data_IF_074584579699
#
_entry.id   IF_074584579699
#
_cell.length_a   1.000
_cell.length_b   1.000
_cell.length_c   1.000
_cell.angle_alpha   90.00
_cell.angle_beta   90.00
_cell.angle_gamma   90.00
#
_symmetry.space_group_name_H-M   'P 1'
#
loop_
_entity.id
_entity.type
_entity.pdbx_description
1 polymer ?
#
# COMPACT_ATOMS: atom_id res chain seq x y z
N UNK A 1 -1.49 -10.50 15.71
CA UNK A 1 -3.07 -10.53 15.25
C UNK A 1 -2.58 -11.63 13.90
N UNK A 2 -3.99 -11.70 12.75
CA UNK A 2 -4.04 -11.92 11.85
C UNK A 2 -4.67 -10.58 10.62
N UNK A 3 -3.55 -10.37 9.34
CA UNK A 3 -4.03 -9.16 8.67
C UNK A 3 -3.93 -8.95 7.54
N UNK A 4 -5.23 -7.93 7.12
CA UNK A 4 -5.03 -8.32 5.37
C UNK A 4 -4.18 -6.89 4.99
N UNK A 5 -3.13 -6.76 4.18
CA UNK A 5 -2.72 -5.89 3.92
C UNK A 5 -3.29 -4.56 2.60
N UNK A 6 -3.35 -4.01 2.71
CA UNK A 6 -3.66 -2.79 1.11
C UNK A 6 -2.27 -2.67 0.51
N UNK A 7 -1.80 -3.40 -0.60
CA UNK A 7 -0.80 -3.35 -1.48
C UNK A 7 -0.86 -2.66 -2.48
N UNK A 8 0.01 -2.03 -2.93
CA UNK A 8 -0.17 -1.38 -4.61
C UNK A 8 0.94 -2.21 -5.17
N UNK A 9 1.87 -2.88 -4.56
CA UNK A 9 3.23 -2.82 -4.71
C UNK A 9 4.33 -1.89 -4.46
N UNK A 10 4.06 -0.57 -4.02
CA UNK A 10 4.29 0.57 -3.26
C UNK A 10 5.49 0.17 -2.41
N UNK A 11 6.84 1.21 -2.01
CA UNK A 11 7.51 1.24 -0.85
C UNK A 11 6.62 1.44 0.51
N UNK A 12 5.96 2.06 0.84
CA UNK A 12 4.68 2.54 1.62
C UNK A 12 4.41 1.28 2.06
N UNK A 13 3.29 0.79 1.14
CA UNK A 13 2.69 -0.30 1.37
C UNK A 13 3.66 -1.49 1.91
N UNK A 14 5.11 -2.16 1.10
CA UNK A 14 5.80 -2.73 1.85
C UNK A 14 6.51 -2.38 2.91
N UNK A 15 7.00 -1.64 3.44
CA UNK A 15 7.52 -0.91 4.61
C UNK A 15 6.28 -1.10 5.84
N UNK A 16 4.97 -0.87 5.51
CA UNK A 16 3.84 -1.02 6.20
C UNK A 16 3.76 -2.15 6.91
N UNK A 17 4.00 -3.67 5.74
CA UNK A 17 3.29 -5.01 5.84
C UNK A 17 4.87 -5.16 6.35
N UNK A 18 6.02 -4.87 6.04
CA UNK A 18 7.02 -5.22 7.03
C UNK A 18 7.50 -4.62 8.55
N UNK A 19 6.87 -3.36 8.67
CA UNK A 19 6.68 -2.88 10.44
C UNK A 19 5.89 -3.88 11.38
N UNK A 20 4.56 -4.16 10.72
CA UNK A 20 3.55 -5.22 11.79
C UNK A 20 3.90 -6.80 11.18
N UNK A 21 5.00 -7.03 10.37
CA UNK A 21 5.36 -8.70 10.72
C UNK A 21 6.56 -8.45 11.65
N UNK A 22 7.55 -7.60 11.70
CA UNK A 22 8.51 -7.30 12.91
C UNK A 22 7.58 -7.12 14.22
N UNK A 23 6.53 -6.66 14.29
CA UNK A 23 6.07 -6.58 15.29
C UNK A 23 5.08 -8.08 15.78
N UNK A 24 5.25 -8.94 15.25
CA UNK A 24 4.63 -10.38 15.14
C UNK A 24 3.29 -10.22 14.98
N UNK A 25 2.78 -9.49 13.67
CA UNK A 25 1.34 -10.16 13.32
C UNK A 25 2.02 -10.54 12.11
N UNK A 26 1.21 -11.60 11.60
CA UNK A 26 0.87 -12.45 10.67
C UNK A 26 -0.36 -11.75 9.61
N UNK A 27 0.29 -11.61 8.41
CA UNK A 27 -0.05 -10.86 6.90
C UNK A 27 -0.65 -11.98 6.53
N UNK A 28 -1.92 -12.28 6.63
CA UNK A 28 -2.66 -13.70 5.62
C UNK A 28 -3.18 -13.19 4.31
N UNK A 29 -3.61 -12.27 3.72
CA UNK A 29 -3.61 -11.69 2.44
C UNK A 29 -3.26 -10.19 2.16
N UNK A 30 -2.59 -10.23 0.72
CA UNK A 30 -2.48 -8.96 0.23
C UNK A 30 -3.77 -8.95 -0.88
N UNK A 31 -4.21 -7.46 -1.02
CA UNK A 31 -5.39 -7.24 -1.30
C UNK A 31 -4.73 -5.55 -2.26
N UNK A 32 -5.21 -5.80 -3.59
CA UNK A 32 -4.94 -4.30 -3.73
C UNK A 32 -6.45 -4.05 -5.07
N UNK A 33 -7.16 -3.28 -4.67
CA UNK A 33 -7.91 -2.59 -5.63
C UNK A 33 -7.20 -1.83 -6.96
N UNK A 34 -7.47 -1.88 -7.74
CA UNK A 34 -7.42 -1.86 -9.21
C UNK A 34 -8.51 -0.66 -10.02
N UNK A 35 -8.12 0.52 -9.68
CA UNK A 35 -9.49 1.53 -10.71
C UNK A 35 -9.36 1.05 -12.15
N UNK A 36 -10.78 0.76 -12.81
CA UNK A 36 -10.69 0.61 -13.95
C UNK A 36 -10.72 1.52 -14.89
N UNK A 37 -10.64 2.91 -14.34
CA UNK A 37 -9.86 3.89 -15.04
C UNK A 37 -8.70 4.50 -15.07
N UNK A 38 -8.10 4.35 -16.43
CA UNK A 38 -6.93 4.83 -17.23
C UNK A 38 -5.93 6.02 -16.27
N UNK A 39 -7.07 6.56 -16.28
CA UNK A 39 -7.29 8.33 -15.41
C UNK A 39 -7.35 8.27 -13.87
N UNK A 40 -7.32 7.32 -13.29
CA UNK A 40 -7.51 7.50 -12.01
C UNK A 40 -6.78 8.06 -11.06
N UNK A 41 -7.42 9.18 -10.38
CA UNK A 41 -6.36 10.18 -9.34
C UNK A 41 -5.75 9.65 -8.15
N UNK A 42 -6.19 8.25 -7.68
CA UNK A 42 -6.21 7.91 -6.55
C UNK A 42 -5.02 6.64 -6.67
N UNK A 43 -4.74 5.95 -7.59
CA UNK A 43 -4.18 5.35 -7.46
C UNK A 43 -2.75 4.82 -8.87
N UNK A 44 -1.90 4.39 -8.24
CA UNK A 44 -0.56 4.76 -9.38
C UNK A 44 -0.98 3.11 -10.57
N UNK A 45 -1.02 3.40 -11.61
CA UNK A 45 -2.12 2.62 -13.09
C UNK A 45 -0.33 2.28 -13.36
N UNK A 46 0.51 2.54 -13.49
CA UNK A 46 2.23 1.86 -13.83
C UNK A 46 2.18 0.66 -12.57
N UNK A 47 1.99 -0.53 -12.56
CA UNK A 47 3.04 -1.43 -11.81
C UNK A 47 1.86 -1.78 -10.95
N UNK A 48 1.15 -1.52 -10.62
CA UNK A 48 -0.32 -2.46 -9.17
C UNK A 48 -0.33 -3.78 -9.65
N UNK A 49 -0.67 -4.41 -11.16
CA UNK A 49 -0.35 -5.46 -11.75
C UNK A 49 0.91 -6.60 -10.73
N UNK A 50 2.22 -5.39 -10.82
CA UNK A 50 3.19 -6.47 -9.82
C UNK A 50 2.96 -6.37 -8.36
N UNK A 51 2.13 -5.91 -8.18
CA UNK A 51 1.49 -6.40 -6.52
C UNK A 51 1.21 -7.76 -6.46
N UNK A 52 0.79 -8.74 -7.55
CA UNK A 52 0.54 -10.09 -7.42
C UNK A 52 1.95 -10.43 -6.91
N UNK A 53 3.15 -10.30 -8.02
CA UNK A 53 4.24 -10.94 -7.96
C UNK A 53 5.08 -10.53 -6.74
N UNK A 54 4.42 -9.42 -6.42
CA UNK A 54 5.54 -9.22 -4.64
C UNK A 54 4.65 -10.11 -3.63
N UNK A 55 3.42 -10.35 -3.86
CA UNK A 55 2.48 -11.36 -3.09
C UNK A 55 3.22 -12.64 -3.07
N UNK A 56 3.25 -13.05 -4.10
CA UNK A 56 4.08 -14.47 -4.62
C UNK A 56 5.17 -14.57 -3.96
N UNK A 57 6.55 -13.54 -4.16
CA UNK A 57 7.04 -13.53 -3.70
C UNK A 57 7.65 -13.29 -1.92
N UNK A 58 6.22 -12.65 -1.70
CA UNK A 58 6.67 -13.08 -0.40
C UNK A 58 5.81 -14.18 0.41
N UNK A 59 5.36 -14.71 -0.31
CA UNK A 59 4.26 -16.24 -0.12
C UNK A 59 3.50 -16.02 0.38
N UNK A 60 2.82 -14.93 0.43
CA UNK A 60 1.33 -14.74 0.63
C UNK A 60 -0.13 -14.78 -0.64
N UNK A 61 -0.73 -15.17 -0.13
CA UNK A 61 -2.07 -14.98 -1.58
C UNK A 61 -2.63 -13.61 -1.22
N UNK A 62 -2.71 -13.75 -2.89
CA UNK A 62 -3.10 -12.00 -3.15
C UNK A 62 -4.32 -12.24 -3.56
N UNK A 63 -4.99 -11.23 -3.05
CA UNK A 63 -6.40 -11.23 -3.97
C UNK A 63 -6.39 -9.42 -4.09
N UNK A 64 -6.83 -9.83 -6.10
CA UNK A 64 -6.85 -8.13 -6.68
C UNK A 64 -8.61 -8.31 -7.46
N UNK A 65 -8.96 -7.00 -6.73
CA UNK A 65 -9.84 -6.69 -7.18
C UNK A 65 -10.52 -5.39 -8.28
N UNK A 66 -11.27 -5.39 -9.49
CA UNK A 66 -10.95 -3.75 -10.04
C UNK A 66 -12.32 -3.38 -9.04
N UNK A 67 -11.91 -1.76 -9.03
CA UNK A 67 -12.43 -0.84 -8.48
C UNK A 67 -13.62 -0.06 -9.82
N UNK A 68 -14.43 0.60 -9.33
CA UNK A 68 -15.38 1.47 -10.42
C UNK A 68 -14.33 2.51 -10.57
N UNK A 69 -13.83 3.17 -9.64
CA UNK A 69 -12.74 4.34 -9.29
C UNK A 69 -14.28 5.38 -9.08
N UNK A 70 -15.03 5.21 -8.53
CA UNK A 70 -16.27 5.87 -7.78
C UNK A 70 -16.28 5.94 -6.32
N UNK A 71 -16.17 7.14 -5.98
CA UNK A 71 -15.94 7.16 -4.65
C UNK A 71 -17.04 6.43 -3.36
N UNK A 72 -18.00 6.61 -3.76
CA UNK A 72 -19.41 5.74 -2.95
C UNK A 72 -18.93 4.17 -2.92
N UNK A 73 -18.57 3.83 -4.19
CA UNK A 73 -18.44 2.03 -4.83
C UNK A 73 -17.44 1.40 -4.02
N UNK A 74 -16.32 2.83 -3.95
CA UNK A 74 -15.21 2.30 -3.47
C UNK A 74 -14.98 1.37 -2.16
N UNK A 75 -15.45 1.55 -1.52
CA UNK A 75 -16.05 1.52 -0.03
C UNK A 75 -16.57 0.51 0.26
N UNK A 76 -17.50 0.28 -0.57
CA UNK A 76 -18.48 -1.24 -0.73
C UNK A 76 -17.70 -1.96 -1.33
N UNK A 77 -16.62 -1.78 -2.32
CA UNK A 77 -16.24 -3.07 -2.87
C UNK A 77 -14.45 -3.13 -1.92
N UNK A 78 -14.68 -2.42 -1.02
CA UNK A 78 -13.73 -2.53 -0.30
C UNK A 78 -13.63 -3.39 0.81
N UNK A 79 -14.91 -2.94 1.48
CA UNK A 79 -15.57 -3.52 1.99
C UNK A 79 -15.94 -5.25 1.65
N UNK A 80 -16.86 -5.20 0.45
CA UNK A 80 -16.77 -7.00 0.08
C UNK A 80 -15.44 -7.69 -0.36
N UNK A 81 -14.18 -7.34 -0.71
CA UNK A 81 -12.87 -7.32 -0.65
C UNK A 81 -12.47 -8.13 0.72
N UNK A 82 -12.80 -7.69 1.90
CA UNK A 82 -12.43 -7.77 2.93
C UNK A 82 -13.30 -8.92 4.02
N UNK A 83 -14.54 -8.70 3.40
CA UNK A 83 -15.62 -9.72 3.96
C UNK A 83 -15.03 -11.32 3.71
N UNK A 84 -14.75 -11.92 4.65
CA UNK A 84 -15.17 -13.52 4.84
C UNK A 84 -13.44 -13.61 4.65
N UNK A 85 -12.26 -12.59 5.18
CA UNK A 85 -11.15 -12.85 4.99
C UNK A 85 -10.51 -13.45 6.02
N UNK A 86 -11.26 -14.08 7.26
CA UNK A 86 -10.85 -14.58 8.59
C UNK A 86 -9.77 -13.74 9.59
N UNK A 87 -9.63 -12.38 9.12
CA UNK A 87 -8.59 -10.97 9.61
C UNK A 87 -9.04 -10.69 11.00
N UNK A 88 -8.82 -9.88 11.41
CA UNK A 88 -8.39 -9.14 12.67
C UNK A 88 -8.34 -7.74 12.47
N UNK A 89 -7.80 -7.21 11.28
CA UNK A 89 -7.34 -5.91 11.18
C UNK A 89 -6.86 -6.04 9.43
N UNK A 90 -7.04 -4.77 8.99
CA UNK A 90 -6.24 -4.47 7.97
C UNK A 90 -5.10 -3.29 8.66
N UNK A 91 -4.06 -4.06 7.75
CA UNK A 91 -2.66 -2.49 7.73
C UNK A 91 -2.60 -1.64 5.84
N UNK A 92 -1.90 -0.48 6.34
CA UNK A 92 -2.33 0.06 5.04
C UNK A 92 -1.11 0.64 5.04
N UNK A 93 -0.15 1.06 3.89
CA UNK A 93 0.78 2.38 4.00
C UNK A 93 0.31 3.54 3.78
N UNK A 94 -0.62 3.98 4.02
CA UNK A 94 -0.77 5.54 4.44
C UNK A 94 0.17 6.53 5.51
N UNK A 95 1.16 7.23 5.00
CA UNK A 95 1.67 8.04 5.37
C UNK A 95 1.59 9.68 6.12
N UNK A 96 0.43 10.39 5.05
CA UNK A 96 -0.28 11.86 5.48
C UNK A 96 -1.34 11.95 5.20
N UNK A 97 -1.94 10.99 3.97
CA UNK A 97 -3.06 11.43 3.17
C UNK A 97 -4.27 10.96 4.52
N UNK A 98 -5.08 11.91 5.24
CA UNK A 98 -6.53 11.78 6.01
C UNK A 98 -7.52 11.08 5.20
N UNK A 99 -7.57 11.53 3.84
CA UNK A 99 -8.43 10.81 3.20
C UNK A 99 -8.56 9.47 3.17
N UNK A 100 -7.16 9.09 2.29
CA UNK A 100 -6.97 7.26 2.38
C UNK A 100 -7.16 6.53 3.82
N UNK A 101 -6.77 6.98 4.90
CA UNK A 101 -7.00 6.68 6.41
C UNK A 101 -8.10 6.28 6.81
N UNK A 102 -8.96 7.75 6.49
CA UNK A 102 -10.53 7.59 7.00
C UNK A 102 -11.40 6.70 6.65
N UNK A 103 -11.34 6.54 5.17
CA UNK A 103 -12.12 5.47 4.04
C UNK A 103 -11.80 4.07 4.95
N UNK A 104 -10.32 3.54 5.27
CA UNK A 104 -10.17 2.60 5.55
C UNK A 104 -10.61 2.27 6.58
N UNK A 105 -10.53 3.50 7.76
CA UNK A 105 -10.60 2.83 8.88
C UNK A 105 -12.18 2.76 9.45
N UNK A 106 -13.19 3.63 8.43
CA UNK A 106 -14.79 3.84 8.13
C UNK A 106 -14.81 1.81 7.80
N UNK A 107 -14.62 1.54 6.52
CA UNK A 107 -14.27 -0.07 6.03
C UNK A 107 -14.50 -0.90 7.45
N UNK A 108 -13.29 -0.45 8.12
CA UNK A 108 -12.91 -1.61 8.89
C UNK A 108 -14.11 -1.15 10.53
N UNK A 109 -14.18 -0.21 10.51
CA UNK A 109 -15.22 0.05 11.50
C UNK A 109 -16.37 -0.50 11.09
N UNK A 110 -17.11 -0.30 9.69
CA UNK A 110 -18.05 -1.81 9.40
C UNK A 110 -18.15 -3.24 9.89
N UNK A 111 -17.01 -3.74 9.54
CA UNK A 111 -16.57 -5.01 9.85
C UNK A 111 -15.88 -5.96 10.32
N UNK A 112 -16.08 -4.66 11.46
CA UNK A 112 -15.07 -4.71 13.29
C UNK A 112 -14.02 -5.68 12.80
N UNK A 113 -12.96 -4.96 12.24
CA UNK A 113 -11.51 -5.17 12.45
C UNK A 113 -10.88 -3.89 12.85
N UNK A 114 -9.88 -3.66 13.13
CA UNK A 114 -9.09 -3.18 13.79
C UNK A 114 -7.84 -2.40 12.09
N UNK A 115 -8.30 -1.13 12.38
CA UNK A 115 -7.22 -0.70 11.34
C UNK A 115 -5.90 0.20 11.46
N UNK A 116 -4.92 -0.20 10.95
CA UNK A 116 -3.47 -0.01 11.41
C UNK A 116 -2.45 0.69 10.14
N UNK A 117 -2.15 1.83 10.91
CA UNK A 117 -1.42 2.69 9.81
C UNK A 117 0.29 3.27 10.63
N UNK A 118 0.68 2.19 10.32
CA UNK A 118 2.10 1.86 11.10
C UNK A 118 3.16 3.25 10.54
N UNK A 119 2.78 3.60 9.54
CA UNK A 119 3.16 5.05 9.35
C UNK A 119 3.20 6.49 9.23
N UNK A 120 2.03 6.12 9.56
CA UNK A 120 0.60 7.45 9.77
C UNK A 120 1.46 8.50 10.67
N UNK A 121 2.02 10.01 9.69
CA UNK A 121 2.60 10.89 10.60
C UNK A 121 4.27 10.81 11.01
N UNK A 122 4.39 9.70 9.96
CA UNK A 122 5.75 9.73 9.86
C UNK A 122 6.50 10.65 9.45
N UNK A 123 7.72 11.24 9.19
CA UNK A 123 8.41 12.01 8.44
C UNK A 123 9.07 11.61 7.30
N UNK A 124 9.03 11.63 5.94
CA UNK A 124 8.88 10.81 4.95
C UNK A 124 10.51 10.67 4.70
N UNK A 125 11.67 11.47 4.81
CA UNK A 125 12.66 10.90 5.11
C UNK A 125 13.56 10.12 5.67
N UNK A 126 13.07 10.09 6.81
CA UNK A 126 13.40 9.08 7.82
C UNK A 126 12.77 7.91 7.26
N UNK A 127 11.17 7.71 6.56
CA UNK A 127 11.25 6.12 6.36
C UNK A 127 11.77 6.02 4.65
N UNK A 128 12.37 6.82 3.95
CA UNK A 128 12.83 6.54 3.20
C UNK A 128 14.51 6.04 3.31
N UNK A 129 15.00 6.74 4.61
CA UNK A 129 16.48 5.88 4.78
C UNK A 129 15.45 4.52 5.95
N UNK A 130 14.79 4.08 6.44
CA UNK A 130 14.43 3.01 6.72
C UNK A 130 14.18 1.85 5.91
N UNK A 131 13.65 2.06 4.38
CA UNK A 131 13.42 1.18 3.42
C UNK A 131 15.58 1.11 3.20
N UNK A 132 15.87 1.41 2.90
CA UNK A 132 17.13 1.42 2.90
C UNK A 132 18.00 0.75 3.61
N UNK A 133 18.02 1.19 4.91
CA UNK A 133 18.39 0.67 6.28
C UNK A 133 18.09 -0.98 6.09
N UNK A 134 17.10 -1.26 5.79
CA UNK A 134 15.84 -2.83 5.78
C UNK A 134 16.52 -3.52 4.46
N UNK A 135 17.31 -2.73 3.78
CA UNK A 135 17.71 -3.45 2.70
C UNK A 135 17.13 -3.62 1.40
N UNK A 136 15.98 -2.67 1.80
CA UNK A 136 14.12 -2.74 0.13
C UNK A 136 15.44 -2.20 -0.69
N UNK A 137 15.51 -3.10 -2.07
CA UNK A 137 15.34 -2.46 -3.78
C UNK A 137 14.13 -1.77 -3.66
N UNK A 138 14.07 -0.34 -3.91
CA UNK A 138 13.03 0.64 -4.69
C UNK A 138 13.31 1.24 -5.74
N UNK A 139 12.48 1.22 -6.82
CA UNK A 139 13.05 1.84 -8.26
C UNK A 139 12.24 2.73 -8.35
N UNK A 140 12.47 3.82 -8.78
CA UNK A 140 11.26 5.11 -9.06
C UNK A 140 10.52 4.61 -10.45
N UNK A 141 9.34 4.43 -10.81
CA UNK A 141 8.59 4.47 -11.65
C UNK A 141 7.31 5.06 -12.55
N UNK A 142 7.44 6.03 -11.80
CA UNK A 142 7.02 7.23 -12.14
C UNK A 142 7.34 8.74 -11.10
N UNK A 143 7.35 9.73 -12.21
CA UNK A 143 7.30 11.27 -11.54
C UNK A 143 6.58 12.14 -12.06
N UNK A 144 6.07 12.74 -11.35
CA UNK A 144 5.03 14.00 -11.53
C UNK A 144 5.02 14.91 -11.00
N UNK A 145 6.18 15.84 -10.33
CA UNK A 145 6.38 17.04 -9.77
C UNK A 145 7.11 17.84 -10.46
N UNK A 146 7.39 18.97 -10.40
CA UNK A 146 8.41 19.82 -10.87
C UNK A 146 9.73 19.55 -9.97
N UNK A 147 10.94 19.88 -10.74
CA UNK A 147 11.72 19.34 -11.17
C UNK A 147 12.25 17.82 -10.48
N UNK A 148 11.73 16.50 -11.03
CA UNK A 148 11.67 15.38 -11.18
C UNK A 148 11.26 15.08 -12.66
N UNK A 149 12.86 15.32 -13.41
CA UNK A 149 12.42 14.55 -14.71
C UNK A 149 12.94 13.35 -15.05
N UNK A 150 12.84 12.75 -16.36
CA UNK A 150 13.04 11.55 -17.03
C UNK A 150 14.14 10.61 -16.56
N UNK A 151 15.38 11.41 -16.03
CA UNK A 151 16.71 10.75 -15.29
C UNK A 151 16.13 9.78 -13.76
N UNK A 152 14.95 10.27 -13.37
CA UNK A 152 14.56 9.37 -11.98
C UNK A 152 13.76 8.02 -12.27
N UNK A 153 13.37 8.08 -13.69
CA UNK A 153 12.72 6.68 -14.18
C UNK A 153 13.88 5.14 -14.24
N UNK A 154 13.76 4.88 -13.54
CA UNK A 154 14.26 3.40 -13.24
C UNK A 154 15.18 3.92 -12.42
N UNK A 155 15.59 4.49 -12.20
CA UNK A 155 16.74 5.01 -10.88
C UNK A 155 16.43 4.43 -9.58
N UNK A 156 16.96 3.33 -9.31
CA UNK A 156 17.12 2.88 -7.53
C UNK A 156 17.18 3.77 -6.71
N UNK A 157 16.45 3.44 -5.43
CA UNK A 157 16.77 4.63 -4.22
C UNK A 157 18.10 4.36 -3.68
N UNK A 158 18.73 5.30 -3.31
CA UNK A 158 20.00 5.54 -3.01
C UNK A 158 20.36 6.09 -2.15
N UNK A 159 21.06 6.76 -0.78
CA UNK A 159 21.29 8.35 -0.14
C UNK A 159 20.86 9.38 -0.64
N UNK A 160 21.72 9.27 -2.01
CA UNK A 160 22.03 10.60 -2.81
C UNK A 160 20.59 11.01 -3.40
N UNK A 161 19.85 10.36 -3.44
CA UNK A 161 18.25 10.07 -4.02
C UNK A 161 17.60 10.36 -2.48
N UNK A 162 17.96 10.36 -1.55
CA UNK A 162 16.87 11.05 -0.25
C UNK A 162 17.71 12.23 0.39
N UNK A 163 19.05 12.89 -0.30
CA UNK A 163 19.28 13.70 -0.09
C UNK A 163 18.96 15.07 -0.94
#
# INVERSE_FOLDING_TARGET
MRLAALCSGGKDSALAMWRVVKEGHRVERVVTLFPRREDSWLFHYPNARLAELFARCAGIPFLGMESSGEREREEEELEGALRGLGVEGVVTGAVASNYQRRRVEEVCRRLGLKALHPLWGEERSSLLRELLREGFEVIVTSVSAEGLGEEWLGRRLDEGAVE
#
